data_IF_938089658424
#
_entry.id   IF_938089658424
#
_cell.length_a   1.000
_cell.length_b   1.000
_cell.length_c   1.000
_cell.angle_alpha   90.00
_cell.angle_beta   90.00
_cell.angle_gamma   90.00
#
_symmetry.space_group_name_H-M   'P 1'
#
loop_
_entity.id
_entity.type
_entity.pdbx_description
1 polymer ?
#
# COMPACT_ATOMS: atom_id res chain seq x y z
N UNK A 1 -3.31 20.98 5.78
CA UNK A 1 -3.91 21.98 6.35
C UNK A 1 -5.14 22.06 6.18
N UNK A 2 -5.37 22.47 4.56
CA UNK A 2 -6.84 22.90 3.66
C UNK A 2 -7.72 21.21 3.50
N UNK A 3 -7.21 20.54 3.98
CA UNK A 3 -8.44 19.27 3.50
C UNK A 3 -9.05 19.19 5.04
N UNK A 4 -8.48 19.29 6.54
CA UNK A 4 -8.81 19.40 7.68
C UNK A 4 -10.21 20.78 7.70
N UNK A 5 -9.87 21.67 7.10
CA UNK A 5 -11.34 22.61 6.59
C UNK A 5 -12.00 22.29 6.20
N UNK A 6 -12.28 21.39 4.85
CA UNK A 6 -12.78 21.14 4.16
C UNK A 6 -13.75 19.88 4.78
N UNK A 7 -13.40 19.13 5.51
CA UNK A 7 -13.67 18.01 6.28
C UNK A 7 -14.63 19.05 7.19
N UNK A 8 -14.48 19.98 7.85
CA UNK A 8 -15.05 20.68 8.97
C UNK A 8 -15.81 21.26 8.16
N UNK A 9 -16.12 21.68 7.27
CA UNK A 9 -17.10 22.57 6.66
C UNK A 9 -18.01 21.83 6.24
N UNK A 10 -17.86 20.28 6.01
CA UNK A 10 -18.44 19.36 5.56
C UNK A 10 -19.57 18.86 6.70
N UNK A 11 -18.39 18.64 8.10
CA UNK A 11 -19.31 18.51 9.14
C UNK A 11 -20.72 19.56 9.13
N UNK A 12 -19.80 20.71 9.70
CA UNK A 12 -20.47 22.01 9.80
C UNK A 12 -22.07 22.10 8.68
N UNK A 13 -22.21 21.85 7.43
CA UNK A 13 -22.91 21.29 6.95
C UNK A 13 -23.77 20.32 6.79
N UNK A 14 -23.29 19.47 7.15
CA UNK A 14 -24.26 18.12 8.01
C UNK A 14 -25.05 18.50 9.15
N UNK A 15 -23.96 19.18 10.31
CA UNK A 15 -24.74 19.78 11.83
C UNK A 15 -25.80 20.80 11.13
N UNK A 16 -25.72 21.90 10.53
CA UNK A 16 -26.80 22.86 9.73
C UNK A 16 -27.71 22.52 9.54
N UNK A 17 -27.66 21.25 8.53
CA UNK A 17 -28.83 20.56 7.88
C UNK A 17 -29.76 19.79 9.14
N UNK A 18 -29.51 19.10 10.37
CA UNK A 18 -29.80 18.77 10.98
C UNK A 18 -30.46 19.99 12.18
N UNK A 19 -30.39 21.17 11.94
CA UNK A 19 -30.44 22.42 12.74
C UNK A 19 -31.73 23.49 11.67
N UNK A 20 -32.19 22.71 10.63
CA UNK A 20 -33.28 23.21 10.04
C UNK A 20 -34.50 22.25 10.25
N UNK A 21 -35.04 22.77 10.92
CA UNK A 21 -36.10 22.03 11.49
C UNK A 21 -37.03 21.03 10.43
N UNK A 22 -36.86 19.43 10.78
CA UNK A 22 -37.60 18.88 10.05
C UNK A 22 -38.86 18.42 10.38
N UNK A 23 -40.04 18.18 10.16
CA UNK A 23 -40.92 17.51 10.48
C UNK A 23 -41.25 16.76 11.76
N UNK A 24 -42.60 17.07 12.52
CA UNK A 24 -42.16 16.03 13.65
C UNK A 24 -43.12 15.25 13.75
N UNK A 25 -42.55 13.80 14.63
CA UNK A 25 -43.14 12.39 14.48
C UNK A 25 -44.04 12.93 15.59
N UNK A 26 -45.30 12.12 14.45
CA UNK A 26 -46.29 12.04 15.66
C UNK A 26 -46.62 10.12 15.69
N UNK A 27 -47.56 9.73 16.90
CA UNK A 27 -47.99 8.49 17.01
C UNK A 27 -49.07 8.46 16.00
N UNK A 28 -49.29 6.88 15.85
CA UNK A 28 -50.63 6.46 15.23
C UNK A 28 -51.77 6.93 16.12
N UNK A 29 -51.70 6.97 17.50
CA UNK A 29 -52.56 7.16 18.20
C UNK A 29 -53.07 8.88 18.47
N UNK A 30 -52.41 9.64 17.95
CA UNK A 30 -52.09 10.57 18.23
C UNK A 30 -52.73 11.45 16.68
N UNK A 31 -52.34 10.80 15.53
CA UNK A 31 -53.08 10.78 14.25
C UNK A 31 -54.34 10.41 14.08
N UNK A 32 -55.07 9.44 14.49
CA UNK A 32 -56.10 8.89 15.39
C UNK A 32 -57.18 9.70 16.07
N UNK A 33 -56.47 10.31 16.74
CA UNK A 33 -57.22 11.74 17.99
C UNK A 33 -57.20 12.96 17.05
N UNK A 34 -56.25 13.24 16.29
CA UNK A 34 -57.02 14.19 15.38
C UNK A 34 -57.56 14.62 14.18
N UNK A 35 -57.35 12.87 13.51
CA UNK A 35 -58.11 12.69 12.58
C UNK A 35 -59.73 12.55 12.95
N UNK A 36 -59.94 12.40 14.01
CA UNK A 36 -61.55 11.87 14.66
C UNK A 36 -62.07 13.08 15.01
N UNK A 37 -61.28 14.10 15.71
CA UNK A 37 -61.34 15.12 15.52
C UNK A 37 -61.62 16.37 14.19
N UNK A 38 -61.79 16.12 13.50
CA UNK A 38 -61.31 16.77 12.68
C UNK A 38 -60.45 17.49 11.85
N UNK A 39 -59.39 17.51 12.73
CA UNK A 39 -58.48 18.45 12.33
C UNK A 39 -57.56 18.73 11.50
N UNK A 40 -57.68 17.57 11.05
CA UNK A 40 -56.64 17.34 9.21
C UNK A 40 -57.30 17.68 7.89
N UNK A 41 -56.29 18.47 7.29
CA UNK A 41 -56.80 19.02 5.93
C UNK A 41 -56.55 17.97 4.77
N UNK A 42 -55.52 17.50 4.76
CA UNK A 42 -54.94 16.52 3.89
C UNK A 42 -54.15 15.32 4.29
N UNK A 43 -54.04 14.19 3.84
CA UNK A 43 -53.12 13.13 4.10
C UNK A 43 -52.55 13.36 2.78
N UNK A 44 -50.64 12.90 3.06
CA UNK A 44 -50.15 12.60 1.41
C UNK A 44 -49.27 11.53 2.39
N UNK A 45 -49.67 10.39 1.32
CA UNK A 45 -48.64 9.07 1.47
C UNK A 45 -47.28 9.12 0.80
N UNK A 46 -46.16 9.51 1.11
CA UNK A 46 -44.78 9.78 1.06
C UNK A 46 -44.00 8.49 0.39
N UNK A 47 -44.27 7.40 1.48
CA UNK A 47 -43.74 6.21 1.26
C UNK A 47 -44.49 5.14 1.63
N UNK A 48 -44.35 3.89 1.50
CA UNK A 48 -45.06 2.59 1.86
C UNK A 48 -45.38 2.56 3.63
N UNK A 49 -44.18 3.14 4.20
CA UNK A 49 -44.27 3.35 5.76
C UNK A 49 -45.04 4.64 6.46
N UNK A 50 -45.12 5.69 5.31
CA UNK A 50 -44.90 7.21 5.97
C UNK A 50 -45.82 7.72 5.57
N UNK A 51 -46.75 8.85 6.08
CA UNK A 51 -47.64 9.42 5.37
C UNK A 51 -47.18 11.13 6.26
N UNK A 52 -47.57 11.79 5.44
CA UNK A 52 -47.37 13.23 6.19
C UNK A 52 -48.74 14.19 5.69
N UNK A 53 -48.78 14.97 7.41
CA UNK A 53 -50.39 15.29 8.05
C UNK A 53 -50.16 16.69 7.58
N UNK A 54 -51.14 17.36 7.24
CA UNK A 54 -51.23 18.55 7.05
C UNK A 54 -52.71 18.85 7.73
N UNK A 55 -52.61 19.71 8.88
CA UNK A 55 -53.35 20.39 9.98
C UNK A 55 -53.98 21.51 9.10
N UNK A 56 -55.40 21.73 9.61
CA UNK A 56 -56.50 22.86 9.42
C UNK A 56 -55.33 24.18 9.85
N UNK A 57 -55.62 25.35 9.06
CA UNK A 57 -55.22 26.60 9.34
C UNK A 57 -55.64 26.83 11.13
N UNK A 58 -56.87 26.79 11.44
CA UNK A 58 -58.17 27.01 12.77
C UNK A 58 -57.52 25.76 13.73
N UNK A 59 -57.03 25.00 13.31
CA UNK A 59 -56.34 23.88 14.13
C UNK A 59 -55.02 23.80 14.97
N UNK A 60 -54.40 24.71 14.42
CA UNK A 60 -52.90 25.45 14.64
C UNK A 60 -52.86 25.67 15.93
N UNK A 61 -54.04 26.46 16.36
CA UNK A 61 -54.17 27.28 17.76
C UNK A 61 -54.21 26.38 18.82
N UNK A 62 -54.64 25.29 18.68
CA UNK A 62 -55.27 24.23 20.28
C UNK A 62 -53.76 24.21 20.50
N UNK A 63 -54.38 23.67 22.04
CA UNK A 63 -53.08 23.02 23.45
C UNK A 63 -52.17 22.01 22.70
N UNK A 64 -53.07 21.12 22.15
CA UNK A 64 -52.44 19.91 21.54
C UNK A 64 -51.18 19.97 20.70
N UNK A 65 -51.31 21.39 19.81
CA UNK A 65 -49.79 21.26 18.87
C UNK A 65 -48.92 22.77 19.57
N UNK A 66 -48.89 22.85 20.84
CA UNK A 66 -48.25 23.99 21.46
C UNK A 66 -46.59 23.47 20.96
N UNK A 67 -46.51 23.02 21.19
CA UNK A 67 -44.73 22.19 20.52
C UNK A 67 -44.50 21.95 18.78
N UNK A 68 -45.50 22.39 18.00
CA UNK A 68 -45.44 22.86 16.75
C UNK A 68 -45.35 24.59 16.29
N UNK A 69 -45.91 25.13 16.80
CA UNK A 69 -45.53 26.32 17.31
C UNK A 69 -44.03 27.20 17.26
N UNK A 70 -43.71 26.47 18.63
CA UNK A 70 -41.89 26.91 18.76
C UNK A 70 -41.55 26.67 17.72
N UNK A 71 -41.20 25.89 16.99
CA UNK A 71 -40.18 25.22 15.60
C UNK A 71 -40.95 25.97 14.41
N UNK A 72 -42.26 26.27 13.99
CA UNK A 72 -42.75 26.60 12.53
C UNK A 72 -42.66 28.13 12.99
N UNK A 73 -41.43 28.83 12.40
CA UNK A 73 -41.48 30.31 11.84
C UNK A 73 -42.41 30.87 11.17
N UNK A 74 -43.18 30.36 10.42
CA UNK A 74 -43.99 30.91 9.24
C UNK A 74 -45.00 29.88 9.23
N UNK A 75 -46.03 30.99 9.92
CA UNK A 75 -48.16 29.71 10.18
C UNK A 75 -48.31 29.74 8.26
N UNK A 76 -47.70 30.16 7.56
CA UNK A 76 -48.45 30.47 6.12
C UNK A 76 -47.45 29.02 5.23
N UNK A 77 -46.56 28.51 6.10
CA UNK A 77 -45.61 27.53 5.08
C UNK A 77 -46.44 26.18 4.74
N UNK A 78 -46.51 25.87 3.80
CA UNK A 78 -46.56 24.95 2.56
C UNK A 78 -46.37 23.78 3.09
N UNK A 79 -45.45 23.78 4.32
CA UNK A 79 -45.02 22.33 4.69
C UNK A 79 -45.60 21.76 5.26
N UNK A 80 -45.51 20.14 5.26
CA UNK A 80 -45.99 19.64 6.14
C UNK A 80 -45.87 19.67 7.91
N UNK A 81 -46.79 19.24 8.68
CA UNK A 81 -46.36 19.61 10.02
C UNK A 81 -46.48 18.55 10.70
N UNK A 82 -46.56 17.51 10.77
CA UNK A 82 -46.26 16.28 11.17
C UNK A 82 -46.08 14.77 10.17
N UNK A 83 -44.73 13.78 10.20
CA UNK A 83 -44.65 12.45 9.93
C UNK A 83 -45.21 11.47 10.58
N UNK A 84 -46.63 10.71 10.49
CA UNK A 84 -47.11 9.48 11.20
C UNK A 84 -46.44 8.14 10.10
N UNK A 85 -46.18 7.21 11.24
CA UNK A 85 -45.81 5.89 10.21
C UNK A 85 -47.39 5.14 10.51
N UNK A 86 -47.36 4.96 9.26
CA UNK A 86 -48.81 4.28 8.76
C UNK A 86 -49.04 2.63 8.48
N UNK A 87 -47.87 2.35 8.74
CA UNK A 87 -47.52 0.66 8.68
C UNK A 87 -47.74 0.46 7.01
N UNK A 88 -49.30 0.14 6.50
CA UNK A 88 -49.14 -0.41 5.14
C UNK A 88 -50.66 0.27 5.10
N UNK A 89 -50.30 1.07 3.10
CA UNK A 89 -51.55 1.73 2.68
C UNK A 89 -52.94 0.99 2.98
N UNK A 90 -52.73 -0.24 2.77
CA UNK A 90 -54.23 -1.35 2.67
C UNK A 90 -55.13 -0.87 4.36
N UNK A 91 -54.41 -1.04 5.99
CA UNK A 91 -54.68 -0.64 6.86
C UNK A 91 -55.08 0.71 6.74
N UNK A 92 -54.26 1.62 6.54
CA UNK A 92 -54.95 2.98 6.59
C UNK A 92 -55.86 3.34 5.61
N UNK A 93 -55.98 2.31 4.58
CA UNK A 93 -57.63 2.48 3.80
C UNK A 93 -58.54 2.38 4.58
N UNK A 94 -58.75 1.12 5.19
CA UNK A 94 -59.51 0.44 6.21
C UNK A 94 -59.86 1.74 7.21
N UNK A 95 -58.61 2.06 7.99
CA UNK A 95 -58.97 3.58 9.04
C UNK A 95 -59.74 4.34 8.74
N UNK A 96 -59.24 5.01 7.34
CA UNK A 96 -59.91 6.33 6.83
C UNK A 96 -61.17 5.50 6.22
N UNK A 97 -61.54 4.80 6.36
CA UNK A 97 -63.32 4.16 5.83
C UNK A 97 -63.83 4.53 7.08
N UNK A 98 -63.00 4.03 8.40
CA UNK A 98 -63.75 3.89 9.69
C UNK A 98 -63.70 5.69 10.51
N UNK A 99 -62.69 6.48 9.91
CA UNK A 99 -62.60 7.62 10.80
C UNK A 99 -63.88 8.53 9.90
N UNK A 100 -64.03 8.24 8.69
CA UNK A 100 -64.79 8.64 7.62
C UNK A 100 -65.91 8.58 8.09
N UNK A 101 -66.54 7.22 8.74
CA UNK A 101 -67.93 6.96 8.87
C UNK A 101 -68.14 7.65 10.12
N UNK A 102 -67.51 8.15 11.09
CA UNK A 102 -67.00 9.08 12.33
C UNK A 102 -67.43 10.59 11.87
N UNK A 103 -66.76 10.97 11.34
CA UNK A 103 -66.82 12.29 10.53
C UNK A 103 -68.05 12.64 9.53
N UNK A 104 -68.68 11.63 8.97
CA UNK A 104 -69.98 11.59 8.30
C UNK A 104 -71.28 12.18 9.94
N UNK A 105 -71.01 11.03 10.74
CA UNK A 105 -71.69 11.63 12.05
C UNK A 105 -71.87 13.19 12.52
N UNK A 106 -70.54 13.38 12.42
CA UNK A 106 -70.39 15.17 12.86
C UNK A 106 -70.71 15.60 11.75
N UNK A 107 -71.34 15.72 10.73
CA UNK A 107 -70.99 16.81 9.16
C UNK A 107 -69.93 17.41 9.14
N UNK A 108 -69.15 16.64 9.55
CA UNK A 108 -67.50 17.46 8.92
C UNK A 108 -66.96 16.68 7.67
N UNK A 109 -65.58 17.54 7.28
CA UNK A 109 -65.37 17.39 6.10
C UNK A 109 -64.73 15.85 5.63
N UNK A 110 -64.85 15.24 5.23
CA UNK A 110 -64.01 13.58 4.74
C UNK A 110 -62.67 14.05 4.65
N UNK A 111 -61.87 12.91 4.69
CA UNK A 111 -60.75 12.88 4.97
C UNK A 111 -59.97 11.93 3.60
N UNK A 112 -59.27 12.78 2.61
CA UNK A 112 -58.97 11.63 1.66
C UNK A 112 -57.25 11.44 1.77
N UNK A 113 -56.63 10.16 1.66
CA UNK A 113 -54.97 10.25 1.24
C UNK A 113 -55.18 10.34 -0.17
N UNK A 114 -53.83 11.24 -0.48
CA UNK A 114 -53.40 11.53 -1.66
C UNK A 114 -52.01 10.56 -1.56
N UNK A 115 -51.63 9.95 -2.63
CA UNK A 115 -50.49 9.18 -3.00
C UNK A 115 -49.58 10.28 -3.56
N UNK A 116 -47.95 10.39 -3.01
CA UNK A 116 -47.39 11.19 -3.79
C UNK A 116 -45.91 10.85 -3.59
N UNK A 117 -45.57 9.53 -3.91
CA UNK A 117 -44.48 9.13 -3.50
C UNK A 117 -42.95 9.98 -3.79
N UNK A 118 -42.72 10.53 -3.00
CA UNK A 118 -40.95 11.45 -2.60
C UNK A 118 -39.94 10.42 -2.63
N UNK A 119 -39.19 10.61 -3.82
CA UNK A 119 -37.71 9.76 -3.95
C UNK A 119 -36.71 10.88 -3.33
N UNK A 120 -36.03 10.44 -1.86
CA UNK A 120 -35.17 11.11 -1.40
C UNK A 120 -33.58 11.07 -2.49
N UNK A 121 -33.92 11.13 -3.63
CA UNK A 121 -32.53 11.54 -4.66
C UNK A 121 -31.43 12.59 -4.05
N UNK A 122 -31.56 13.22 -3.25
CA UNK A 122 -30.79 14.38 -2.73
C UNK A 122 -30.07 13.57 -1.28
N UNK A 123 -30.17 13.06 -0.66
CA UNK A 123 -29.89 11.98 0.67
C UNK A 123 -29.13 10.61 -0.17
N UNK A 124 -29.80 9.68 -1.47
CA UNK A 124 -29.24 8.89 -1.86
C UNK A 124 -27.93 9.52 -2.66
N UNK A 125 -27.90 10.64 -3.69
CA UNK A 125 -26.72 11.19 -3.94
C UNK A 125 -25.58 11.18 -3.25
N UNK A 126 -25.92 12.08 -1.90
CA UNK A 126 -24.86 12.00 -0.30
C UNK A 126 -24.11 11.15 -0.16
N UNK A 127 -24.94 10.07 -0.40
CA UNK A 127 -24.63 9.08 0.43
C UNK A 127 -23.49 8.12 -0.13
N UNK A 128 -23.98 8.21 -1.84
CA UNK A 128 -22.94 7.49 -2.79
C UNK A 128 -22.17 8.22 -3.08
N UNK A 129 -22.22 9.53 -3.31
CA UNK A 129 -21.02 10.74 -3.71
C UNK A 129 -19.95 10.80 -2.83
N UNK A 130 -20.39 11.06 -1.59
CA UNK A 130 -19.50 11.40 -0.37
C UNK A 130 -17.81 10.44 -0.28
N UNK A 131 -18.72 8.67 -0.20
CA UNK A 131 -17.57 7.98 0.02
C UNK A 131 -16.67 8.31 -1.06
N UNK A 132 -16.68 8.13 -2.22
CA UNK A 132 -16.95 8.30 -3.33
C UNK A 132 -15.35 9.42 -3.47
N UNK A 133 -16.13 10.35 -3.33
CA UNK A 133 -15.09 11.59 -3.47
C UNK A 133 -14.06 11.70 -1.87
N UNK A 134 -14.36 11.03 -1.33
CA UNK A 134 -13.09 11.25 -0.17
C UNK A 134 -12.09 9.75 -0.49
N UNK A 135 -12.98 8.24 -1.70
CA UNK A 135 -11.81 7.07 -1.90
C UNK A 135 -10.55 8.42 -2.99
N UNK A 136 -11.55 9.45 -3.91
CA UNK A 136 -10.95 9.81 -4.84
C UNK A 136 -9.75 10.85 -4.14
N UNK A 137 -10.12 11.68 -3.41
CA UNK A 137 -9.59 12.51 -2.58
C UNK A 137 -8.36 11.83 -1.78
N UNK A 138 -8.49 11.08 -1.54
CA UNK A 138 -6.87 10.38 -0.46
C UNK A 138 -5.73 9.51 -1.39
N UNK A 139 -6.73 8.95 -3.00
CA UNK A 139 -6.07 8.85 -4.31
C UNK A 139 -4.82 9.59 -4.34
N UNK A 140 -5.67 10.50 -4.61
CA UNK A 140 -4.84 12.13 -5.27
C UNK A 140 -3.88 12.62 -4.19
N UNK A 141 -3.75 12.40 -3.10
CA UNK A 141 -2.67 12.74 -1.83
C UNK A 141 -1.83 11.54 -1.98
N UNK A 142 -1.83 10.48 -2.00
CA UNK A 142 -0.93 9.22 -2.04
C UNK A 142 -0.43 9.58 -3.45
N UNK A 143 -0.84 10.01 -4.48
CA UNK A 143 -0.17 9.87 -6.12
C UNK A 143 0.78 11.04 -5.68
N UNK A 144 0.28 12.10 -5.08
CA UNK A 144 1.21 13.56 -4.90
C UNK A 144 2.00 13.30 -4.30
N UNK A 145 2.21 12.50 -2.87
CA UNK A 145 2.75 11.80 -1.74
C UNK A 145 4.22 11.40 -2.93
N UNK A 146 3.70 10.17 -3.90
CA UNK A 146 4.77 9.59 -4.29
C UNK A 146 5.37 10.17 -5.67
N UNK A 147 4.54 11.09 -6.34
CA UNK A 147 5.32 11.89 -7.36
C UNK A 147 6.60 13.24 -6.97
N UNK A 148 6.38 13.41 -6.24
CA UNK A 148 7.09 14.48 -5.69
C UNK A 148 8.37 14.64 -4.49
N UNK A 149 8.83 14.09 -4.77
CA UNK A 149 10.53 13.95 -3.52
C UNK A 149 11.13 12.49 -3.18
N UNK A 150 12.66 12.35 -3.33
CA UNK A 150 13.31 11.35 -2.97
C UNK A 150 13.55 11.01 -1.81
N UNK A 151 12.31 10.93 -1.32
CA UNK A 151 12.34 10.26 0.44
C UNK A 151 11.07 9.84 0.37
N UNK A 152 10.02 9.69 0.11
CA UNK A 152 8.64 8.67 0.50
C UNK A 152 8.91 7.43 0.10
N UNK A 153 8.40 6.76 0.78
CA UNK A 153 8.11 5.25 1.16
C UNK A 153 7.71 4.32 -0.17
N UNK A 154 7.75 4.85 -1.07
CA UNK A 154 7.49 4.28 -2.96
C UNK A 154 8.72 4.37 -3.25
N UNK A 155 9.81 5.37 -2.97
CA UNK A 155 11.44 5.37 -3.66
C UNK A 155 12.30 4.45 -3.88
N UNK A 156 11.80 3.71 -2.34
CA UNK A 156 12.43 2.55 -1.70
C UNK A 156 12.32 1.53 -2.78
N UNK A 157 10.97 1.85 -3.12
CA UNK A 157 10.51 0.34 -4.53
C UNK A 157 11.07 0.53 -5.61
N UNK A 158 11.61 1.88 -6.09
CA UNK A 158 12.30 2.00 -7.50
C UNK A 158 13.54 1.81 -7.72
N UNK A 159 14.44 1.71 -6.10
CA UNK A 159 15.71 1.74 -6.24
C UNK A 159 15.98 -0.12 -5.66
N UNK A 160 15.14 -0.93 -5.81
CA UNK A 160 15.26 -2.16 -5.62
C UNK A 160 15.99 -2.96 -6.37
N UNK A 161 16.53 -2.43 -7.93
CA UNK A 161 17.20 -3.09 -8.58
C UNK A 161 18.84 -2.91 -8.35
N UNK A 162 19.82 -1.85 -7.83
CA UNK A 162 20.79 -1.09 -7.67
C UNK A 162 21.43 -2.03 -6.18
N UNK A 163 22.81 -2.49 -6.68
CA UNK A 163 23.74 -3.23 -5.70
C UNK A 163 23.92 -2.04 -4.68
N UNK A 164 23.64 -3.12 -3.14
CA UNK A 164 24.08 -2.18 -2.03
C UNK A 164 25.69 -2.89 -1.99
N UNK A 165 26.07 -3.07 -3.07
CA UNK A 165 28.02 -3.25 -2.96
C UNK A 165 28.08 -2.04 -1.90
N UNK A 166 28.95 -1.86 -0.49
CA UNK A 166 29.68 -1.34 -0.06
C UNK A 166 30.99 -0.67 -1.09
N UNK A 167 30.75 -0.02 -1.83
CA UNK A 167 32.01 0.38 -2.52
C UNK A 167 33.27 0.91 -1.47
N UNK A 168 34.12 0.17 -0.99
CA UNK A 168 35.18 0.33 -0.86
C UNK A 168 36.24 1.45 -1.57
N UNK A 169 35.25 2.63 -1.72
CA UNK A 169 36.49 3.55 -3.16
C UNK A 169 37.84 3.87 -2.61
N UNK A 170 38.17 4.44 -3.72
CA UNK A 170 39.93 4.08 -3.73
C UNK A 170 40.56 4.88 -2.65
N UNK A 171 39.90 5.47 -1.44
CA UNK A 171 40.21 6.20 -0.38
C UNK A 171 40.02 5.38 0.69
N UNK A 172 39.70 4.25 0.82
CA UNK A 172 39.59 3.15 1.94
C UNK A 172 40.10 1.91 1.69
N UNK A 173 41.45 2.12 1.87
CA UNK A 173 42.63 1.00 1.38
C UNK A 173 41.89 -0.26 2.07
N UNK A 174 42.08 -1.19 2.05
CA UNK A 174 41.80 -2.34 3.05
C UNK A 174 43.30 -2.30 3.78
N UNK A 175 43.53 -2.12 4.53
CA UNK A 175 44.72 -1.49 5.20
C UNK A 175 45.67 -3.19 5.97
N UNK A 176 44.73 -4.35 5.23
CA UNK A 176 44.92 -5.37 5.71
C UNK A 176 46.01 -6.23 4.90
N UNK A 177 47.17 -6.57 5.16
CA UNK A 177 48.01 -7.58 4.84
C UNK A 177 48.38 -8.78 4.69
N UNK A 178 49.36 -9.55 4.23
CA UNK A 178 49.46 -11.22 4.36
C UNK A 178 50.17 -10.83 5.76
N UNK A 179 50.60 -9.81 6.41
CA UNK A 179 51.44 -9.76 7.62
C UNK A 179 50.19 -10.14 8.70
N UNK A 180 49.11 -9.45 8.77
CA UNK A 180 47.80 -9.48 9.32
C UNK A 180 47.53 -10.92 9.40
N UNK A 181 47.97 -11.74 8.73
CA UNK A 181 47.25 -13.05 8.52
C UNK A 181 47.95 -14.20 8.72
N UNK A 182 47.92 -14.57 10.51
CA UNK A 182 48.47 -16.09 10.67
C UNK A 182 48.36 -16.95 10.30
N UNK A 183 49.74 -17.79 10.41
CA UNK A 183 49.41 -18.82 9.36
C UNK A 183 49.52 -19.56 7.81
N UNK A 184 48.34 -20.45 7.27
CA UNK A 184 47.98 -20.61 6.04
C UNK A 184 49.22 -20.74 5.18
N UNK A 185 50.13 -20.61 5.55
CA UNK A 185 51.16 -20.73 4.20
C UNK A 185 51.36 -20.67 3.28
N UNK A 186 50.92 -22.60 2.93
CA UNK A 186 49.97 -23.34 1.56
C UNK A 186 49.44 -22.12 0.83
N UNK A 187 48.05 -21.84 1.49
CA UNK A 187 47.18 -20.92 0.82
C UNK A 187 47.86 -19.53 0.78
N UNK A 188 48.00 -19.00 1.67
CA UNK A 188 49.11 -17.51 1.19
C UNK A 188 49.94 -17.32 -0.26
N UNK A 189 50.62 -18.74 -0.16
CA UNK A 189 51.48 -19.10 -1.63
C UNK A 189 50.91 -19.19 -2.18
N UNK A 190 49.85 -19.96 -2.80
CA UNK A 190 48.68 -20.13 -4.09
C UNK A 190 48.08 -18.46 -4.58
N UNK A 191 47.66 -17.65 -3.57
CA UNK A 191 46.81 -16.56 -3.77
C UNK A 191 48.33 -15.84 -3.76
N UNK A 192 49.51 -15.77 -3.80
CA UNK A 192 50.40 -14.96 -3.71
C UNK A 192 50.54 -14.69 -5.48
N UNK A 193 50.26 -15.70 -6.40
CA UNK A 193 50.24 -15.72 -7.61
C UNK A 193 49.12 -14.68 -8.24
N UNK A 194 48.19 -14.75 -7.18
CA UNK A 194 46.89 -13.45 -7.70
C UNK A 194 47.25 -12.01 -7.35
N UNK A 195 47.90 -12.04 -6.56
CA UNK A 195 48.59 -11.02 -6.00
C UNK A 195 49.68 -10.24 -7.18
N UNK A 196 50.82 -11.14 -7.61
CA UNK A 196 51.52 -10.63 -8.69
C UNK A 196 51.16 -10.70 -9.76
N UNK A 197 49.66 -11.28 -10.37
CA UNK A 197 49.25 -10.96 -11.84
C UNK A 197 48.31 -9.67 -11.34
N UNK A 198 47.84 -9.25 -10.20
CA UNK A 198 46.78 -7.82 -9.97
C UNK A 198 47.87 -6.88 -10.22
N UNK A 199 49.34 -7.03 -9.82
CA UNK A 199 50.29 -5.72 -10.08
C UNK A 199 51.05 -5.57 -11.20
N UNK A 200 51.18 -6.83 -11.83
CA UNK A 200 52.19 -6.97 -13.29
C UNK A 200 51.07 -7.71 -14.55
N UNK A 201 49.89 -7.52 -14.80
CA UNK A 201 48.83 -8.72 -15.82
C UNK A 201 49.80 -8.56 -17.02
N UNK A 202 50.34 -7.73 -17.66
CA UNK A 202 50.90 -7.58 -18.67
C UNK A 202 52.11 -9.00 -18.81
N UNK A 203 52.62 -9.75 -18.14
CA UNK A 203 54.00 -10.23 -17.82
C UNK A 203 52.99 -11.45 -17.89
N UNK A 204 52.47 -12.06 -17.44
CA UNK A 204 51.57 -13.25 -17.67
C UNK A 204 50.48 -13.01 -18.73
N UNK A 205 50.19 -12.20 -19.59
CA UNK A 205 49.72 -11.79 -21.01
C UNK A 205 50.57 -12.46 -21.90
N UNK A 206 52.25 -11.86 -21.99
CA UNK A 206 52.79 -11.83 -22.92
C UNK A 206 53.77 -13.10 -22.83
N UNK A 207 53.21 -14.06 -21.86
CA UNK A 207 53.36 -15.61 -21.89
C UNK A 207 52.52 -16.18 -22.40
N UNK A 208 51.50 -15.98 -22.59
CA UNK A 208 50.14 -16.11 -23.50
C UNK A 208 49.47 -17.21 -21.99
N UNK A 209 49.77 -16.69 -21.02
CA UNK A 209 49.49 -17.29 -19.89
C UNK A 209 47.84 -17.05 -19.39
N UNK A 210 46.80 -18.00 -19.72
CA UNK A 210 45.12 -17.64 -18.91
C UNK A 210 45.53 -17.13 -17.53
N UNK A 211 44.76 -15.75 -17.32
CA UNK A 211 44.56 -15.19 -15.70
C UNK A 211 43.11 -15.78 -15.55
N UNK A 212 43.43 -16.21 -14.16
CA UNK A 212 42.47 -17.31 -13.58
C UNK A 212 41.16 -16.38 -12.98
N UNK A 213 40.00 -16.48 -13.72
CA UNK A 213 38.55 -15.75 -13.27
C UNK A 213 38.22 -15.65 -11.96
N UNK A 214 38.49 -17.04 -11.26
CA UNK A 214 38.26 -16.77 -9.95
C UNK A 214 38.82 -17.39 -9.08
N UNK A 215 38.61 -17.52 -7.71
CA UNK A 215 39.21 -18.48 -6.37
C UNK A 215 38.44 -18.71 -5.34
N UNK A 216 38.37 -19.96 -5.26
CA UNK A 216 37.28 -20.58 -4.39
C UNK A 216 37.99 -20.65 -2.97
N UNK A 217 37.37 -19.91 -2.15
CA UNK A 217 38.46 -20.07 -0.44
C UNK A 217 37.46 -21.43 -0.18
N UNK A 218 38.03 -22.39 0.78
CA UNK A 218 36.97 -23.73 1.18
C UNK A 218 37.60 -23.71 2.42
N UNK A 219 36.71 -24.02 3.43
CA UNK A 219 37.21 -24.61 5.11
C UNK A 219 35.37 -24.51 5.66
N UNK A 220 36.25 -25.01 7.33
CA UNK A 220 35.46 -24.82 8.05
C UNK A 220 35.07 -22.97 8.72
N UNK A 221 34.11 -22.40 9.28
CA UNK A 221 33.53 -21.05 9.38
C UNK A 221 34.72 -20.99 10.33
N UNK A 222 35.04 -19.68 10.41
CA UNK A 222 36.44 -19.22 11.55
C UNK A 222 37.51 -19.43 11.07
N UNK A 223 37.83 -19.59 10.21
CA UNK A 223 39.19 -20.03 9.05
C UNK A 223 40.18 -19.02 8.74
N UNK A 224 39.62 -17.85 8.88
CA UNK A 224 40.19 -16.64 8.21
C UNK A 224 39.55 -16.25 6.70
N UNK A 225 39.17 -17.14 6.05
CA UNK A 225 38.90 -16.82 4.47
C UNK A 225 38.41 -15.36 4.43
N UNK A 226 37.43 -14.96 4.71
CA UNK A 226 37.86 -13.47 4.69
C UNK A 226 38.52 -12.51 4.79
N UNK A 227 39.42 -12.55 5.89
CA UNK A 227 40.34 -12.19 6.22
C UNK A 227 41.69 -12.75 5.09
N UNK A 228 41.78 -13.62 4.48
CA UNK A 228 42.63 -13.82 3.78
C UNK A 228 42.47 -13.08 2.51
N UNK A 229 40.98 -13.26 2.00
CA UNK A 229 40.78 -12.53 0.53
C UNK A 229 40.91 -10.71 0.88
N UNK A 230 41.15 -10.21 2.34
CA UNK A 230 40.75 -9.39 2.36
C UNK A 230 42.47 -8.69 2.06
N UNK A 231 43.44 -9.44 2.79
CA UNK A 231 44.93 -9.57 2.57
C UNK A 231 45.14 -9.34 1.19
N UNK A 232 44.94 -10.56 0.32
CA UNK A 232 45.05 -10.64 -1.19
C UNK A 232 44.97 -9.17 -1.71
N UNK A 233 43.74 -8.16 -1.45
CA UNK A 233 43.60 -6.61 -2.03
C UNK A 233 44.40 -6.17 -1.70
N UNK A 234 44.75 -6.21 -0.16
CA UNK A 234 46.02 -4.87 0.63
C UNK A 234 46.96 -5.21 -0.34
N UNK A 235 47.36 -6.28 -0.21
CA UNK A 235 48.80 -6.62 -0.92
C UNK A 235 48.67 -6.23 -2.33
N UNK A 236 48.06 -6.06 -3.57
CA UNK A 236 47.79 -5.96 -4.82
C UNK A 236 47.91 -4.57 -4.45
N UNK A 237 47.14 -3.56 -3.72
CA UNK A 237 46.77 -2.48 -3.56
C UNK A 237 45.52 -2.52 -4.59
N UNK A 238 44.60 -3.46 -4.78
CA UNK A 238 43.77 -2.86 -5.51
C UNK A 238 41.91 -2.78 -4.88
N UNK A 239 41.21 -2.45 -5.62
CA UNK A 239 39.80 -2.30 -4.92
C UNK A 239 39.23 -2.90 -4.76
N UNK A 240 38.09 -3.19 -3.38
CA UNK A 240 38.12 -4.94 -2.83
C UNK A 240 35.99 -4.34 -3.06
N UNK A 241 35.77 -5.08 -3.93
CA UNK A 241 34.33 -5.06 -3.81
C UNK A 241 33.80 -6.47 -2.96
N UNK A 242 33.07 -6.27 -1.53
CA UNK A 242 32.66 -7.37 -1.06
C UNK A 242 31.61 -7.67 -0.57
N UNK A 243 30.38 -8.54 -0.95
CA UNK A 243 29.15 -9.19 -1.57
C UNK A 243 28.68 -10.40 -0.33
N UNK A 244 27.84 -10.05 0.53
CA UNK A 244 27.09 -11.66 0.91
C UNK A 244 26.59 -12.50 -0.25
N UNK A 245 26.53 -13.77 -0.43
CA UNK A 245 25.60 -14.46 -0.87
C UNK A 245 24.21 -14.44 -0.68
N UNK A 246 24.17 -14.41 0.32
CA UNK A 246 22.99 -13.88 1.06
C UNK A 246 21.94 -12.57 0.20
N UNK A 247 22.80 -11.77 0.23
CA UNK A 247 22.17 -10.75 -0.74
C UNK A 247 21.86 -10.70 -1.61
N UNK A 248 21.90 -11.61 -2.29
CA UNK A 248 21.57 -12.47 -3.79
C UNK A 248 20.14 -13.19 -3.50
N UNK A 249 19.80 -13.77 -2.70
CA UNK A 249 18.62 -14.71 -2.59
C UNK A 249 17.07 -13.44 -2.06
N UNK A 250 16.48 -13.04 -2.55
CA UNK A 250 15.38 -12.30 -1.73
C UNK A 250 13.83 -12.54 -2.35
N UNK A 251 12.90 -11.98 -1.74
CA UNK A 251 11.09 -12.39 -2.20
C UNK A 251 10.97 -12.23 -3.60
N UNK A 252 11.48 -11.11 -4.28
CA UNK A 252 11.05 -10.79 -5.54
C UNK A 252 12.30 -11.39 -6.74
N UNK A 253 11.39 -12.25 -7.70
CA UNK A 253 12.35 -12.96 -8.45
C UNK A 253 12.89 -11.55 -9.50
N UNK A 254 14.63 -11.90 -10.20
CA UNK A 254 15.13 -10.97 -10.84
C UNK A 254 15.74 -9.84 -10.08
N UNK A 255 15.49 -9.56 -8.86
CA UNK A 255 16.42 -9.21 -8.17
C UNK A 255 17.83 -9.15 -7.48
N UNK A 256 18.14 -10.54 -7.57
CA UNK A 256 19.57 -10.90 -7.44
C UNK A 256 20.73 -10.80 -8.68
N UNK A 257 19.84 -11.18 -9.73
CA UNK A 257 20.38 -11.03 -10.93
C UNK A 257 20.76 -9.73 -11.53
N UNK A 258 19.52 -8.59 -11.03
CA UNK A 258 20.20 -7.56 -11.95
C UNK A 258 21.21 -6.61 -10.47
N UNK A 259 21.23 -7.56 -9.41
CA UNK A 259 22.67 -6.94 -8.75
C UNK A 259 23.81 -7.56 -8.78
N UNK A 260 23.73 -8.89 -9.60
CA UNK A 260 25.10 -9.23 -10.22
C UNK A 260 25.47 -8.43 -11.41
N UNK A 261 24.71 -8.27 -12.46
CA UNK A 261 24.95 -6.99 -13.34
C UNK A 261 25.70 -6.18 -12.92
N UNK A 262 24.93 -5.16 -12.27
CA UNK A 262 25.65 -4.10 -11.60
C UNK A 262 26.83 -3.82 -10.47
N UNK A 263 27.01 -5.12 -10.33
CA UNK A 263 28.16 -5.40 -9.28
C UNK A 263 29.20 -5.40 -10.46
N UNK A 264 29.17 -6.28 -11.51
CA UNK A 264 30.11 -6.66 -12.85
C UNK A 264 30.24 -5.44 -13.07
N UNK A 265 29.63 -4.56 -13.80
CA UNK A 265 29.06 -3.18 -14.57
C UNK A 265 30.56 -2.44 -13.47
N UNK A 266 30.01 -1.98 -12.39
CA UNK A 266 30.85 -1.63 -11.08
C UNK A 266 32.19 -1.71 -11.16
N UNK A 267 32.70 -3.25 -11.03
CA UNK A 267 33.96 -3.74 -10.96
C UNK A 267 34.69 -3.33 -12.06
N UNK A 268 33.81 -3.47 -13.60
CA UNK A 268 34.56 -3.45 -15.23
C UNK A 268 35.08 -1.82 -15.35
N UNK A 269 34.53 -0.55 -14.49
CA UNK A 269 34.64 0.39 -14.39
C UNK A 269 36.03 0.76 -13.37
N UNK A 270 36.22 -0.18 -12.30
CA UNK A 270 37.32 0.15 -11.32
C UNK A 270 38.68 -0.89 -11.43
N UNK A 271 38.17 -1.54 -12.52
CA UNK A 271 38.96 -2.57 -12.78
C UNK A 271 40.85 -2.11 -12.72
N UNK A 272 41.97 -2.66 -12.80
CA UNK A 272 41.70 -3.66 -12.09
C UNK A 272 41.50 -3.90 -10.58
N UNK A 273 40.61 -4.72 -10.44
CA UNK A 273 39.65 -5.36 -8.78
C UNK A 273 39.37 -6.44 -8.63
N UNK A 274 39.15 -6.70 -7.13
CA UNK A 274 38.75 -7.74 -6.73
C UNK A 274 37.01 -7.97 -6.21
N UNK A 275 36.49 -8.78 -7.01
CA UNK A 275 34.95 -8.85 -5.85
C UNK A 275 35.24 -10.24 -5.49
N UNK A 276 34.18 -10.22 -3.86
CA UNK A 276 34.53 -11.35 -3.09
C UNK A 276 32.91 -11.48 -2.67
N UNK A 277 32.60 -12.32 -2.78
CA UNK A 277 31.34 -13.37 -2.51
C UNK A 277 31.52 -13.96 -1.23
N UNK A 278 31.07 -13.72 0.10
CA UNK A 278 31.25 -14.67 1.01
C UNK A 278 29.90 -15.31 1.08
N UNK A 279 30.05 -16.71 1.82
CA UNK A 279 29.31 -17.67 1.45
C UNK A 279 27.88 -17.96 0.40
N UNK A 280 29.37 -18.25 -0.66
CA UNK A 280 28.40 -18.60 -1.89
C UNK A 280 27.58 -19.31 -2.31
N UNK A 281 27.70 -20.50 -1.13
CA UNK A 281 26.41 -21.32 -1.07
C UNK A 281 25.20 -21.24 -0.94
N UNK A 282 25.02 -19.79 -0.56
CA UNK A 282 23.51 -19.28 -0.40
C UNK A 282 22.90 -19.44 -1.83
N UNK A 283 23.88 -19.05 -2.84
CA UNK A 283 23.38 -19.03 -4.34
C UNK A 283 23.39 -20.11 -4.99
N UNK A 284 24.93 -21.36 -4.61
CA UNK A 284 25.49 -22.44 -5.28
C UNK A 284 24.61 -23.42 -5.03
N UNK A 285 24.22 -23.89 -4.48
CA UNK A 285 23.29 -25.14 -4.26
C UNK A 285 22.81 -25.64 -5.31
N UNK A 286 23.02 -26.48 -5.97
CA UNK A 286 22.74 -27.47 -6.94
C UNK A 286 21.45 -28.07 -6.62
N UNK A 287 20.43 -27.94 -7.90
CA UNK A 287 19.08 -28.99 -8.40
C UNK A 287 18.83 -29.52 -6.96
N UNK A 288 18.11 -30.06 -6.21
CA UNK A 288 17.16 -30.94 -5.84
C UNK A 288 16.22 -31.94 -6.99
N UNK A 289 16.56 -32.48 -7.53
CA UNK A 289 15.78 -33.87 -8.22
C UNK A 289 14.40 -34.11 -7.46
N UNK A 290 13.28 -32.99 -7.81
CA UNK A 290 12.06 -33.55 -7.06
C UNK A 290 11.31 -32.45 -6.36
N UNK A 291 11.66 -31.47 -5.77
CA UNK A 291 11.43 -30.12 -4.85
C UNK A 291 10.36 -29.61 -5.68
N UNK A 292 9.08 -29.44 -5.78
CA UNK A 292 7.96 -28.45 -5.77
C UNK A 292 8.55 -27.11 -6.15
N UNK A 293 8.36 -26.79 -7.22
CA UNK A 293 8.05 -25.98 -8.39
C UNK A 293 7.73 -24.97 -7.42
N UNK A 294 8.44 -23.33 -7.28
CA UNK A 294 8.30 -21.78 -6.96
C UNK A 294 9.13 -21.28 -5.99
N UNK A 295 10.10 -22.05 -5.38
CA UNK A 295 10.92 -21.39 -4.48
C UNK A 295 12.23 -21.13 -5.02
N UNK A 296 12.55 -21.97 -6.14
CA UNK A 296 14.23 -22.26 -6.34
C UNK A 296 14.53 -21.37 -7.56
N UNK A 297 13.80 -20.71 -7.81
CA UNK A 297 13.96 -19.95 -9.50
C UNK A 297 14.46 -18.84 -9.46
N UNK A 298 14.28 -18.12 -8.40
CA UNK A 298 15.04 -16.70 -8.04
C UNK A 298 16.68 -17.22 -8.01
N UNK A 299 17.39 -18.32 -7.37
CA UNK A 299 18.35 -18.57 -7.02
C UNK A 299 19.34 -19.16 -8.32
N UNK A 300 18.37 -19.48 -9.13
CA UNK A 300 19.05 -20.48 -9.97
C UNK A 300 18.97 -19.29 -11.21
N UNK A 301 17.91 -18.44 -11.33
CA UNK A 301 18.12 -17.24 -12.33
C UNK A 301 19.45 -16.34 -11.81
N UNK A 302 19.75 -16.05 -10.61
CA UNK A 302 20.86 -15.57 -10.36
C UNK A 302 22.53 -16.18 -10.39
N UNK A 303 22.20 -17.54 -9.90
CA UNK A 303 23.54 -18.69 -10.51
C UNK A 303 23.75 -18.21 -11.87
N UNK A 304 22.79 -18.44 -12.90
CA UNK A 304 22.98 -18.39 -14.26
C UNK A 304 24.02 -17.21 -14.63
N UNK A 305 22.74 -16.06 -13.95
CA UNK A 305 23.50 -14.67 -14.51
C UNK A 305 24.94 -14.62 -13.53
N UNK A 306 25.35 -15.53 -12.48
CA UNK A 306 26.48 -15.03 -12.31
C UNK A 306 27.79 -15.55 -13.23
N UNK A 307 27.87 -17.01 -13.46
CA UNK A 307 28.70 -17.84 -14.47
C UNK A 307 28.24 -17.41 -16.14
N UNK A 308 27.07 -16.13 -16.40
CA UNK A 308 27.53 -15.98 -17.70
C UNK A 308 28.43 -14.30 -17.49
N UNK A 309 27.93 -13.70 -16.63
CA UNK A 309 29.11 -12.21 -16.28
C UNK A 309 30.71 -12.77 -16.08
N UNK A 310 30.81 -14.04 -15.56
CA UNK A 310 32.36 -14.93 -15.11
C UNK A 310 32.54 -15.20 -16.74
N UNK A 311 32.10 -16.27 -17.46
CA UNK A 311 32.30 -16.23 -18.85
C UNK A 311 32.83 -15.29 -19.74
N UNK A 312 31.49 -13.80 -19.44
CA UNK A 312 31.88 -13.06 -20.17
C UNK A 312 32.78 -11.96 -20.10
N UNK A 313 33.28 -11.88 -18.80
CA UNK A 313 35.47 -11.05 -18.64
C UNK A 313 35.59 -12.10 -19.42
N UNK A 314 36.46 -10.59 -20.71
CA UNK A 314 37.53 -10.51 -21.26
C UNK A 314 38.99 -10.69 -20.15
N UNK A 315 39.80 -11.64 -20.54
CA UNK A 315 41.02 -11.55 -19.58
C UNK A 315 42.07 -10.83 -19.46
N UNK A 316 41.82 -9.40 -19.97
CA UNK A 316 43.07 -8.59 -20.24
C UNK A 316 42.15 -7.64 -19.37
N UNK A 317 41.48 -7.51 -18.68
CA UNK A 317 41.11 -6.50 -18.10
C UNK A 317 41.38 -6.59 -16.18
N UNK A 318 41.70 -7.52 -15.64
CA UNK A 318 42.16 -7.93 -14.49
C UNK A 318 41.27 -7.87 -13.53
N UNK A 319 39.90 -8.18 -13.52
CA UNK A 319 38.92 -8.31 -12.67
C UNK A 319 39.04 -9.80 -11.81
N UNK A 320 38.77 -10.20 -10.95
CA UNK A 320 39.25 -11.25 -10.10
C UNK A 320 38.21 -11.74 -9.12
N UNK A 321 37.15 -12.30 -9.02
CA UNK A 321 36.48 -13.04 -8.51
C UNK A 321 36.73 -14.34 -7.52
N UNK A 322 37.25 -13.53 -6.22
CA UNK A 322 37.17 -14.46 -5.04
C UNK A 322 35.78 -14.65 -4.33
N UNK A 323 35.77 -16.09 -4.06
CA UNK A 323 34.01 -16.48 -3.21
C UNK A 323 34.81 -17.13 -2.16
N UNK A 324 34.23 -17.35 -0.68
CA UNK A 324 34.35 -18.06 0.33
C UNK A 324 33.03 -18.90 0.86
N UNK A 325 33.25 -20.72 0.75
CA UNK A 325 32.34 -21.52 1.17
C UNK A 325 32.52 -21.94 1.83
N UNK A 326 31.65 -22.57 3.07
CA UNK A 326 32.07 -23.27 4.32
C UNK A 326 31.51 -24.87 3.97
N UNK A 327 30.47 -24.88 2.88
CA UNK A 327 30.01 -26.15 2.23
C UNK A 327 29.97 -26.72 0.89
N UNK A 328 31.65 -27.01 0.52
CA UNK A 328 32.25 -27.13 -0.69
C UNK A 328 30.96 -28.45 -1.05
N UNK A 329 30.54 -29.55 -0.75
CA UNK A 329 29.45 -30.35 -0.91
C UNK A 329 29.14 -29.60 -1.43
N UNK A 330 27.90 -28.82 -1.70
CA UNK A 330 26.51 -28.94 -2.09
C UNK A 330 26.66 -27.57 -3.32
#
# INVERSE_FOLDING_TARGET
>A
MWIYILIGLALLGLQMAKFMGGPQKATTAEFEKWARKGQIERLVVINNEEAQIFIKKDSLTTPDHDKLKQELKDPNSKLPQYIVNIGNPDVLETRLEDINATLAKEKKDKLVADYDPQTNWTGTLVTYLLPLLIFIGLWLIILRRMGGGAGGPGAQIFNIGKSKATLFDNNTKVNITFADVAGLDEAKEEVMEVVDFLKNPKKYTSLGGKIPKGVLLVGPPGTGKTLLAKAVAGEAGAPFFSISGSDFVEMFVGVGASRVRDLFRQAREKAPCIIFIDEIDAIGRARGRGAIQGGNDERENTLNQLLVEMDGFPTDKGVILMAATNRPDI
#
